data_IF_057969801876
#
_entry.id   IF_057969801876
#
_cell.length_a   1.000
_cell.length_b   1.000
_cell.length_c   1.000
_cell.angle_alpha   90.00
_cell.angle_beta   90.00
_cell.angle_gamma   90.00
#
_symmetry.space_group_name_H-M   'P 1'
#
loop_
_entity.id
_entity.type
_entity.pdbx_description
1 polymer ?
#
# COMPACT_ATOMS: atom_id res chain seq x y z
N UNK A 1 -7.80 1.18 11.87
CA UNK A 1 -6.71 0.85 11.63
C UNK A 1 -7.24 -0.47 10.62
N UNK A 2 -8.62 -0.96 10.69
CA UNK A 2 -9.05 -2.16 9.97
C UNK A 2 -9.41 -1.68 8.52
N UNK A 3 -9.58 -0.76 8.06
CA UNK A 3 -9.79 0.09 6.68
C UNK A 3 -8.14 -0.09 6.02
N UNK A 4 -7.07 0.25 6.59
CA UNK A 4 -5.81 0.33 6.01
C UNK A 4 -5.61 -1.08 5.87
N UNK A 5 -5.29 -2.09 7.16
CA UNK A 5 -5.12 -3.53 6.86
C UNK A 5 -5.79 -4.31 5.79
N UNK A 6 -7.42 -4.05 5.46
CA UNK A 6 -8.13 -4.47 4.24
C UNK A 6 -7.27 -3.74 3.40
N UNK A 7 -6.93 -2.69 2.72
CA UNK A 7 -6.92 -2.30 1.35
C UNK A 7 -5.67 -3.08 1.16
N UNK A 8 -4.72 -2.68 2.23
CA UNK A 8 -3.21 -3.59 2.11
C UNK A 8 -3.15 -5.34 1.61
N UNK A 9 -4.18 -6.02 2.69
CA UNK A 9 -4.53 -7.27 2.56
C UNK A 9 -4.98 -7.65 0.96
N UNK A 10 -5.88 -6.30 0.63
CA UNK A 10 -6.38 -7.01 -0.75
C UNK A 10 -5.56 -6.80 -2.05
N UNK A 11 -4.62 -5.66 -1.74
CA UNK A 11 -3.52 -5.27 -2.66
C UNK A 11 -2.70 -6.46 -3.15
N UNK A 12 -1.84 -7.13 -1.86
CA UNK A 12 -1.00 -8.33 -1.84
C UNK A 12 -1.94 -9.39 -2.27
N UNK A 13 -3.11 -9.40 -2.07
CA UNK A 13 -4.03 -10.56 -3.18
C UNK A 13 -3.69 -10.34 -4.65
N UNK A 14 -4.28 -8.81 -5.06
CA UNK A 14 -4.16 -8.50 -6.44
C UNK A 14 -2.83 -8.67 -7.24
N UNK A 15 -1.86 -8.34 -6.38
CA UNK A 15 0.05 -8.50 -6.77
C UNK A 15 -0.32 -10.05 -6.89
N UNK A 16 -0.49 -10.87 -5.74
CA UNK A 16 -0.07 -12.49 -5.81
C UNK A 16 -0.76 -12.82 -6.96
N UNK A 17 -1.60 -12.65 -7.76
CA UNK A 17 -3.02 -13.10 -8.30
C UNK A 17 -2.27 -12.65 -9.95
N UNK A 18 -1.46 -11.58 -9.83
CA UNK A 18 -1.10 -11.19 -11.08
C UNK A 18 -0.13 -11.73 -12.10
N UNK A 19 -0.50 -11.94 -13.14
CA UNK A 19 0.89 -13.34 -13.81
C UNK A 19 2.01 -12.24 -14.53
N UNK A 20 2.02 -11.02 -14.07
CA UNK A 20 2.90 -10.01 -14.91
C UNK A 20 4.34 -10.20 -14.20
N UNK A 21 5.70 -10.43 -14.91
CA UNK A 21 6.82 -10.43 -14.67
C UNK A 21 6.73 -8.81 -14.08
N UNK A 22 6.87 -8.20 -13.13
CA UNK A 22 7.56 -6.98 -12.53
C UNK A 22 8.94 -6.64 -12.20
N UNK A 23 9.68 -6.26 -12.94
CA UNK A 23 10.86 -5.92 -12.91
C UNK A 23 11.51 -5.97 -11.36
N UNK A 24 10.56 -5.12 -10.18
CA UNK A 24 10.78 -5.24 -9.05
C UNK A 24 9.83 -5.46 -8.50
N UNK A 25 9.40 -6.67 -8.84
CA UNK A 25 8.13 -7.50 -8.17
C UNK A 25 8.16 -7.67 -6.45
N UNK A 26 9.79 -8.33 -6.35
CA UNK A 26 10.04 -8.94 -5.13
C UNK A 26 10.39 -7.72 -3.97
N UNK A 27 10.26 -6.42 -4.55
CA UNK A 27 10.62 -5.05 -3.88
C UNK A 27 9.12 -4.49 -3.64
N UNK A 28 8.46 -4.49 -4.23
CA UNK A 28 6.86 -4.23 -4.07
C UNK A 28 6.36 -5.01 -3.18
N UNK A 29 6.59 -6.49 -3.23
CA UNK A 29 5.79 -7.42 -2.32
C UNK A 29 6.71 -6.93 -1.08
N UNK A 30 8.16 -7.28 -0.97
CA UNK A 30 8.05 -6.31 0.84
C UNK A 30 8.07 -5.27 0.92
N UNK A 31 8.12 -4.30 0.46
CA UNK A 31 7.70 -3.06 1.01
C UNK A 31 6.01 -2.95 1.49
N UNK A 32 5.21 -3.85 0.74
CA UNK A 32 3.62 -4.28 0.90
C UNK A 32 4.25 -4.81 2.23
N UNK A 33 4.52 -6.33 2.89
CA UNK A 33 4.84 -6.20 3.84
C UNK A 33 5.28 -5.69 4.97
N UNK A 34 5.74 -4.94 4.76
CA UNK A 34 6.76 -3.93 5.56
C UNK A 34 5.28 -2.74 6.18
N UNK A 35 4.75 -2.32 4.70
CA UNK A 35 3.30 -1.34 5.35
C UNK A 35 2.36 -2.15 5.86
N UNK A 36 2.04 -3.35 5.98
CA UNK A 36 1.41 -4.32 6.62
C UNK A 36 1.68 -4.24 7.85
N UNK A 37 3.53 -4.88 8.08
CA UNK A 37 3.31 -4.77 9.65
C UNK A 37 3.36 -3.45 10.51
N UNK A 38 3.37 -2.44 9.42
CA UNK A 38 3.28 -0.78 10.06
C UNK A 38 1.74 -0.98 10.73
N UNK A 39 1.12 -0.94 9.37
CA UNK A 39 -0.65 -0.62 9.73
C UNK A 39 -1.04 -1.78 11.00
N UNK A 40 -0.51 -3.28 11.36
CA UNK A 40 -0.63 -3.59 12.44
C UNK A 40 0.18 -3.41 13.39
N UNK A 41 0.74 -2.71 13.60
CA UNK A 41 1.84 -2.61 14.93
C UNK A 41 1.22 -0.98 15.45
N UNK A 42 0.32 -0.43 15.09
CA UNK A 42 -1.07 0.59 15.22
C UNK A 42 -0.15 2.11 15.35
N UNK A 43 1.19 2.62 15.57
CA UNK A 43 2.06 3.66 15.26
C UNK A 43 2.20 3.83 13.83
N UNK A 44 1.70 3.66 12.76
CA UNK A 44 1.80 4.08 11.21
C UNK A 44 2.60 5.33 11.37
N UNK A 45 4.13 5.36 10.59
CA UNK A 45 4.66 7.04 10.51
C UNK A 45 3.95 7.45 8.94
N UNK A 46 2.88 8.10 9.29
CA UNK A 46 2.10 8.95 7.31
C UNK A 46 3.48 9.00 6.37
N UNK A 47 4.40 9.95 7.03
CA UNK A 47 5.48 9.97 5.86
C UNK A 47 6.22 8.87 5.00
N UNK A 48 6.24 7.92 6.08
CA UNK A 48 6.70 6.37 5.74
C UNK A 48 5.98 6.04 4.81
N UNK A 49 4.69 5.94 4.97
CA UNK A 49 3.13 5.20 4.36
C UNK A 49 3.35 5.76 3.20
N UNK A 50 3.31 6.83 2.79
CA UNK A 50 3.20 7.31 1.42
C UNK A 50 4.78 7.54 0.78
N UNK A 51 5.66 7.05 1.60
CA UNK A 51 7.02 6.95 0.56
C UNK A 51 7.11 5.54 0.29
N UNK A 52 6.33 4.85 1.30
CA UNK A 52 6.19 3.30 0.56
C UNK A 52 5.07 2.92 -0.51
N UNK A 53 4.34 3.93 -0.33
CA UNK A 53 3.18 3.66 -1.75
C UNK A 53 3.80 4.00 -2.76
N UNK A 54 4.91 5.63 -2.69
CA UNK A 54 5.31 5.74 -3.77
C UNK A 54 6.45 4.82 -4.67
N UNK A 55 7.27 3.99 -3.61
CA UNK A 55 8.38 3.06 -4.06
C UNK A 55 7.07 2.03 -4.52
N UNK A 56 6.16 1.15 -4.27
CA UNK A 56 5.55 0.42 -4.84
C UNK A 56 4.90 0.80 -6.30
N UNK A 57 4.38 1.91 -6.56
CA UNK A 57 4.29 2.59 -7.89
C UNK A 57 5.63 2.80 -8.72
N UNK A 58 6.00 3.10 -8.31
CA UNK A 58 7.48 3.10 -8.98
C UNK A 58 8.06 1.80 -9.48
N UNK A 59 8.10 0.61 -8.49
CA UNK A 59 8.37 -0.58 -8.48
C UNK A 59 7.55 -1.36 -9.68
N UNK A 60 6.13 -1.54 -9.54
CA UNK A 60 5.27 -2.27 -10.43
C UNK A 60 5.15 -1.37 -12.01
N UNK A 61 5.00 0.05 -12.02
CA UNK A 61 4.79 0.90 -12.81
C UNK A 61 3.41 1.16 -12.98
N UNK A 62 3.25 1.70 -14.32
CA UNK A 62 1.45 2.92 -14.41
C UNK A 62 0.78 0.83 -14.83
N UNK A 63 0.36 0.00 -13.91
CA UNK A 63 -0.35 -1.30 -14.26
C UNK A 63 -1.84 -0.93 -13.65
N UNK A 64 -2.34 -0.47 -14.66
CA UNK A 64 -4.14 0.03 -14.53
C UNK A 64 -4.61 -1.08 -13.73
N UNK A 65 -4.48 -2.49 -13.43
CA UNK A 65 -5.32 -3.32 -12.75
C UNK A 65 -4.96 -3.45 -11.08
N UNK A 66 -3.77 -2.73 -10.84
CA UNK A 66 -3.00 -2.38 -9.51
C UNK A 66 -3.70 -1.17 -9.18
N UNK A 67 -4.03 -0.02 -10.25
CA UNK A 67 -4.44 1.34 -9.84
C UNK A 67 -5.83 1.34 -8.81
N UNK A 68 -6.35 0.23 -8.99
CA UNK A 68 -7.82 0.72 -7.95
C UNK A 68 -7.27 -0.06 -6.65
N UNK A 69 -6.85 -1.02 -6.68
CA UNK A 69 -6.61 -1.43 -4.42
C UNK A 69 -4.99 -0.36 -4.29
N UNK A 70 -4.02 0.18 -5.07
CA UNK A 70 -3.83 1.12 -4.95
C UNK A 70 -3.82 2.57 -4.23
N UNK A 71 -4.99 2.78 -5.45
CA UNK A 71 -5.99 4.27 -4.50
C UNK A 71 -6.57 3.59 -3.38
N UNK A 72 -6.92 2.41 -3.04
CA UNK A 72 -7.90 2.62 -1.89
C UNK A 72 -6.73 2.55 -0.39
N UNK A 73 -5.54 1.78 -0.81
CA UNK A 73 -4.70 2.27 0.36
C UNK A 73 -4.29 3.65 0.48
N UNK A 74 -3.82 4.38 -0.54
CA UNK A 74 -3.77 5.65 -0.40
C UNK A 74 -4.53 6.56 0.12
N UNK A 75 -5.98 6.31 -0.37
CA UNK A 75 -7.37 6.96 0.53
C UNK A 75 -7.55 6.50 2.39
N UNK A 76 -6.60 5.60 2.43
CA UNK A 76 -6.62 5.10 3.61
C UNK A 76 -5.89 5.60 4.33
N UNK A 77 -5.04 5.75 3.63
CA UNK A 77 -3.35 6.64 4.00
C UNK A 77 -3.92 7.98 4.60
N UNK A 78 -4.37 8.80 3.97
CA UNK A 78 -5.09 9.97 3.74
C UNK A 78 -6.25 10.17 4.70
N UNK A 79 -7.07 9.17 5.12
CA UNK A 79 -7.97 9.35 6.32
C UNK A 79 -7.04 9.20 7.80
N UNK A 80 -5.95 8.65 7.94
CA UNK A 80 -4.88 8.47 8.78
C UNK A 80 -4.28 10.06 8.67
N UNK A 81 -4.04 10.37 7.85
CA UNK A 81 -3.43 11.88 7.43
C UNK A 81 -3.67 12.69 8.03
N UNK A 82 -5.52 12.98 8.45
CA UNK A 82 -6.31 13.96 9.00
C UNK A 82 -6.12 14.19 10.13
N UNK A 83 -5.64 14.92 10.76
CA UNK A 83 -5.84 15.48 12.16
C UNK A 83 -7.31 15.79 12.39
N UNK A 84 -7.84 15.27 13.63
CA UNK A 84 -9.33 15.56 14.30
C UNK A 84 -9.14 17.24 13.99
N UNK A 85 -10.17 17.74 13.43
CA UNK A 85 -9.97 19.20 13.39
C UNK A 85 -10.89 19.43 14.21
N UNK A 86 -10.23 19.63 15.16
CA UNK A 86 -10.97 20.27 17.04
C UNK A 86 -10.24 21.70 17.27
#
# INVERSE_FOLDING_TARGET
MTELRTAVARLRRELAAHPAEFSDRAIAEDELAALAAMAAHGTPEIPRLRRSLLLIAGSIGSVSALAHGLSQVRTAVDLFAEPPRG
#
